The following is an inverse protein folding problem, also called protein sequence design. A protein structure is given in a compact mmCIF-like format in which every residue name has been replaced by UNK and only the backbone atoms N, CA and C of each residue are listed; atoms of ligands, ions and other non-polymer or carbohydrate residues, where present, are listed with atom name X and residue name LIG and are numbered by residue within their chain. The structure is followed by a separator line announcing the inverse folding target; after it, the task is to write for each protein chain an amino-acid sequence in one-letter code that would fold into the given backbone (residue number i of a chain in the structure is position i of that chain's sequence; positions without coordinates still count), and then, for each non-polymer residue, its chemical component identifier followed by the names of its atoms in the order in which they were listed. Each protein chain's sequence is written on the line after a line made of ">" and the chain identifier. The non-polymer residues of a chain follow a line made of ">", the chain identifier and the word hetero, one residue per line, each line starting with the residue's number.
data_IF_546252037548
#
_entry.id   IF_546252037548
#
_cell.length_a   1.000
_cell.length_b   1.000
_cell.length_c   1.000
_cell.angle_alpha   90.00
_cell.angle_beta   90.00
_cell.angle_gamma   90.00
#
_symmetry.space_group_name_H-M   'P 1'
#
loop_
_entity.id
_entity.type
_entity.pdbx_description
1 polymer ?
#
# COMPACT_ATOMS: atom_id res chain seq x y z
N UNK A 1 -61.62 -13.87 -41.95
CA UNK A 1 -62.26 -13.30 -41.04
C UNK A 1 -62.47 -13.82 -39.84
N UNK A 2 -61.99 -12.98 -38.71
CA UNK A 2 -61.45 -12.78 -36.82
C UNK A 2 -60.38 -12.91 -36.55
N UNK A 3 -60.12 -11.58 -36.05
CA UNK A 3 -59.11 -11.15 -35.03
C UNK A 3 -59.16 -11.64 -34.02
N UNK A 4 -58.32 -12.26 -32.62
CA UNK A 4 -58.45 -12.29 -31.39
C UNK A 4 -57.08 -10.97 -30.55
N UNK A 5 -57.12 -10.24 -30.40
CA UNK A 5 -56.87 -9.15 -29.74
C UNK A 5 -56.19 -10.22 -28.03
N UNK A 6 -55.24 -10.55 -27.62
CA UNK A 6 -54.71 -11.16 -26.67
C UNK A 6 -54.04 -10.25 -25.68
N UNK A 7 -55.02 -9.49 -24.66
CA UNK A 7 -54.58 -8.56 -24.25
C UNK A 7 -53.73 -9.10 -23.24
N UNK A 8 -52.52 -8.81 -22.89
CA UNK A 8 -51.46 -9.36 -22.20
C UNK A 8 -51.15 -8.23 -21.12
N UNK A 9 -52.04 -7.93 -19.83
CA UNK A 9 -51.62 -7.25 -18.45
C UNK A 9 -50.30 -8.06 -18.02
N UNK A 10 -49.53 -6.93 -18.35
CA UNK A 10 -47.80 -6.91 -17.61
C UNK A 10 -48.38 -6.51 -16.27
N UNK A 11 -48.55 -7.35 -14.95
CA UNK A 11 -48.53 -6.79 -13.47
C UNK A 11 -47.43 -6.56 -13.44
N UNK A 12 -47.35 -5.20 -12.92
CA UNK A 12 -46.21 -4.36 -12.06
C UNK A 12 -45.68 -5.26 -11.09
N UNK A 13 -45.06 -6.45 -10.79
CA UNK A 13 -44.18 -6.64 -9.51
C UNK A 13 -43.63 -5.16 -8.85
N UNK A 14 -43.65 -4.55 -8.24
CA UNK A 14 -42.85 -3.59 -7.92
C UNK A 14 -42.38 -4.66 -6.90
N UNK A 15 -40.70 -5.53 -6.96
CA UNK A 15 -40.27 -5.94 -5.97
C UNK A 15 -39.15 -5.06 -5.61
N UNK A 16 -39.35 -4.35 -4.67
CA UNK A 16 -38.56 -3.85 -3.34
C UNK A 16 -37.68 -4.75 -2.57
N UNK A 17 -36.46 -5.14 -3.07
CA UNK A 17 -35.39 -5.76 -2.56
C UNK A 17 -33.84 -5.34 -2.56
N UNK A 18 -34.54 -4.43 -1.25
CA UNK A 18 -32.53 -4.03 -1.24
C UNK A 18 -32.34 -4.91 0.73
N UNK A 19 -31.13 -5.14 -0.55
CA UNK A 19 -30.14 -6.48 0.30
C UNK A 19 -28.86 -5.79 -0.06
N UNK A 20 -28.46 -4.89 0.68
CA UNK A 20 -27.13 -4.28 1.51
C UNK A 20 -25.99 -5.36 1.21
N UNK A 21 -25.48 -5.30 -0.07
CA UNK A 21 -24.31 -6.14 -0.09
C UNK A 21 -23.07 -5.42 -1.26
N UNK A 22 -22.56 -4.32 -0.74
CA UNK A 22 -21.99 -3.62 -2.27
C UNK A 22 -20.22 -4.02 -1.78
N UNK A 23 -20.03 -5.09 -2.54
CA UNK A 23 -18.85 -5.28 -3.09
C UNK A 23 -18.27 -4.19 -3.69
N UNK A 24 -17.71 -3.45 -2.57
CA UNK A 24 -16.84 -1.88 -3.26
C UNK A 24 -16.22 -2.16 -4.43
N UNK A 25 -16.36 -1.68 -5.34
CA UNK A 25 -15.50 -1.73 -6.78
C UNK A 25 -14.00 -1.50 -6.32
N UNK A 26 -13.41 -1.92 -7.37
CA UNK A 26 -12.05 -1.24 -7.70
C UNK A 26 -11.95 0.32 -7.59
N UNK A 27 -12.35 0.74 -7.62
CA UNK A 27 -12.74 2.54 -7.88
C UNK A 27 -13.44 3.16 -6.40
N UNK A 28 -14.30 2.40 -6.07
CA UNK A 28 -14.87 2.95 -4.72
C UNK A 28 -13.31 3.22 -3.65
N UNK A 29 -12.69 1.72 -3.51
CA UNK A 29 -11.81 1.71 -2.66
C UNK A 29 -10.47 2.80 -2.64
N UNK A 30 -9.98 2.99 -4.31
CA UNK A 30 -9.09 4.11 -4.36
C UNK A 30 -9.58 5.45 -4.04
N UNK A 31 -11.18 5.58 -4.58
CA UNK A 31 -11.97 7.04 -4.20
C UNK A 31 -11.88 7.30 -2.54
N UNK A 32 -12.28 6.14 -1.63
CA UNK A 32 -12.31 6.49 -0.52
C UNK A 32 -10.85 6.93 0.11
N UNK A 33 -10.17 5.73 -0.22
CA UNK A 33 -8.86 6.42 0.51
C UNK A 33 -8.23 7.13 0.00
N UNK A 34 -8.05 8.30 -1.33
CA UNK A 34 -7.66 9.17 -1.79
C UNK A 34 -8.22 10.33 -1.06
N UNK A 35 -9.65 10.58 -0.57
CA UNK A 35 -9.83 11.05 0.04
C UNK A 35 -9.55 10.93 1.81
N UNK A 36 -9.61 10.17 2.20
CA UNK A 36 -8.97 10.17 3.56
C UNK A 36 -7.83 10.45 3.55
N UNK A 37 -6.86 10.52 2.85
CA UNK A 37 -5.44 10.70 2.43
C UNK A 37 -5.64 12.32 2.31
N UNK A 38 -5.92 12.78 1.57
CA UNK A 38 -6.55 14.68 1.41
C UNK A 38 -6.90 14.99 2.56
N UNK A 39 -7.54 14.14 3.55
CA UNK A 39 -8.14 14.97 4.79
C UNK A 39 -6.78 14.67 5.85
N UNK A 40 -5.99 13.49 5.41
CA UNK A 40 -4.75 13.37 6.41
C UNK A 40 -3.41 14.48 6.50
N UNK A 41 -3.28 14.29 5.41
CA UNK A 41 -2.04 15.44 4.64
C UNK A 41 -2.39 16.30 3.73
N UNK A 42 -1.63 17.55 3.52
CA UNK A 42 -1.80 18.06 2.57
C UNK A 42 -0.50 17.32 1.10
N UNK A 43 -0.90 16.63 0.34
CA UNK A 43 -0.69 16.29 -0.78
C UNK A 43 -0.62 16.82 -2.50
N UNK A 44 0.61 16.40 -3.41
CA UNK A 44 0.06 16.95 -4.65
C UNK A 44 -0.56 15.91 -5.24
N UNK A 45 -0.63 16.11 -6.62
CA UNK A 45 -1.88 15.45 -7.45
C UNK A 45 -0.74 14.03 -7.26
N UNK A 46 0.85 14.38 -8.04
CA UNK A 46 1.48 12.97 -8.12
C UNK A 46 1.38 11.89 -7.20
N UNK A 47 1.55 12.82 -5.78
CA UNK A 47 1.67 11.73 -4.59
C UNK A 47 0.32 10.78 -4.85
N UNK A 48 -0.88 11.83 -4.88
CA UNK A 48 -2.40 11.19 -5.25
C UNK A 48 -2.34 10.61 -5.76
N UNK A 49 -1.86 10.16 -6.82
CA UNK A 49 -1.40 9.02 -8.17
C UNK A 49 -0.92 7.97 -7.66
N UNK A 50 0.36 8.32 -7.65
CA UNK A 50 1.46 6.93 -6.50
C UNK A 50 0.42 6.69 -5.51
N UNK A 51 -0.27 7.28 -4.54
CA UNK A 51 -1.06 6.53 -3.57
C UNK A 51 -1.93 5.58 -4.41
N UNK A 52 -2.84 6.13 -5.33
CA UNK A 52 -3.79 5.07 -6.37
C UNK A 52 -3.40 4.17 -6.94
N UNK A 53 -2.04 3.93 -6.88
CA UNK A 53 -1.03 2.74 -7.34
C UNK A 53 -1.10 1.79 -6.23
N UNK A 54 -0.28 2.51 -5.25
CA UNK A 54 -0.28 1.90 -3.70
C UNK A 54 -1.27 0.71 -2.91
N UNK A 55 -2.78 1.55 -3.30
CA UNK A 55 -3.89 0.83 -2.99
C UNK A 55 -4.33 0.01 -4.29
N UNK A 56 -4.17 0.14 -5.73
CA UNK A 56 -4.30 -0.67 -6.53
C UNK A 56 -3.65 -2.36 -6.33
N UNK A 57 -2.33 -1.86 -5.67
CA UNK A 57 -1.60 -3.37 -5.67
C UNK A 57 -1.89 -3.56 -4.24
N UNK A 58 -2.28 -3.04 -3.49
CA UNK A 58 -3.32 -3.58 -1.96
C UNK A 58 -4.27 -4.44 -2.61
N UNK A 59 -5.13 -3.88 -3.34
CA UNK A 59 -6.75 -4.82 -3.78
C UNK A 59 -5.92 -6.05 -4.42
N UNK A 60 -5.01 -5.98 -5.22
CA UNK A 60 -4.73 -7.06 -6.23
C UNK A 60 -4.26 -7.78 -5.18
N UNK A 61 -3.39 -7.85 -4.28
CA UNK A 61 -2.15 -8.64 -3.32
C UNK A 61 -2.23 -8.94 -2.03
N UNK A 62 -2.95 -8.10 -1.84
CA UNK A 62 -3.75 -7.89 -0.53
C UNK A 62 -4.46 -9.15 0.38
N UNK A 63 -5.15 -8.73 1.24
CA UNK A 63 -5.82 -9.21 1.94
C UNK A 63 -7.30 -9.05 2.66
N UNK A 64 -8.03 -7.66 2.32
CA UNK A 64 -9.04 -6.88 2.10
C UNK A 64 -9.03 -6.34 3.51
N UNK A 65 -7.99 -6.29 4.36
CA UNK A 65 -8.17 -6.16 5.76
C UNK A 65 -7.18 -4.60 5.22
N UNK A 66 -8.41 -3.52 5.57
CA UNK A 66 -8.31 -2.34 5.49
C UNK A 66 -7.16 -1.86 6.30
N UNK A 67 -7.32 -2.22 7.50
CA UNK A 67 -6.56 -1.95 8.56
C UNK A 67 -4.82 -2.10 8.01
N UNK A 68 -4.57 -2.52 7.42
CA UNK A 68 -2.95 -3.03 6.73
C UNK A 68 -2.69 -1.97 5.51
N UNK A 69 -3.85 -1.79 4.79
CA UNK A 69 -3.78 -1.03 3.70
C UNK A 69 -3.70 0.47 4.26
N UNK A 70 -3.58 1.07 5.65
CA UNK A 70 -3.53 2.02 6.69
C UNK A 70 -2.19 2.62 6.86
N UNK A 71 -1.40 1.17 7.35
CA UNK A 71 -0.32 1.10 7.57
C UNK A 71 0.55 0.88 6.38
N UNK A 72 0.17 0.48 5.28
CA UNK A 72 1.46 0.60 4.26
C UNK A 72 1.48 1.86 3.20
N UNK A 73 0.06 2.98 3.42
CA UNK A 73 0.05 3.93 3.04
C UNK A 73 1.08 5.05 4.22
N UNK A 74 0.80 4.48 5.05
CA UNK A 74 1.34 5.58 6.47
C UNK A 74 3.41 5.34 6.06
N UNK A 75 3.32 4.01 6.05
CA UNK A 75 4.83 3.62 5.74
C UNK A 75 5.38 4.56 4.43
N UNK A 76 4.73 4.16 3.45
CA UNK A 76 5.07 5.09 2.09
C UNK A 76 4.91 6.49 2.32
N UNK A 77 3.95 6.74 2.56
CA UNK A 77 3.96 8.61 3.65
C UNK A 77 5.16 8.64 4.48
N UNK A 78 5.94 8.16 5.27
CA UNK A 78 6.71 8.18 6.31
C UNK A 78 8.26 8.27 5.11
N UNK A 79 8.60 7.13 4.74
CA UNK A 79 9.90 6.38 3.78
C UNK A 79 9.80 7.79 2.85
N UNK A 80 9.05 8.33 2.11
CA UNK A 80 8.96 8.93 0.72
C UNK A 80 7.88 9.78 0.13
N UNK A 81 6.95 10.36 1.41
CA UNK A 81 6.10 10.51 0.72
C UNK A 81 5.31 10.86 -0.24
N UNK A 82 5.13 9.34 -0.80
CA UNK A 82 4.35 8.91 -1.94
C UNK A 82 5.47 9.18 -3.06
N UNK A 83 6.57 9.39 -2.78
CA UNK A 83 7.20 9.21 -4.69
C UNK A 83 8.38 8.22 -4.46
N UNK A 84 8.56 7.53 -5.61
CA UNK A 84 9.71 6.50 -5.96
C UNK A 84 11.02 7.29 -5.57
N UNK A 85 11.68 7.25 -4.73
CA UNK A 85 12.75 8.24 -4.75
C UNK A 85 14.11 7.61 -4.85
N UNK A 86 14.98 7.74 -4.77
CA UNK A 86 16.84 7.25 -4.92
C UNK A 86 17.10 7.65 -2.91
N UNK A 87 17.92 7.04 -2.21
CA UNK A 87 18.64 7.72 -1.19
C UNK A 87 19.42 8.32 -1.31
N UNK A 88 19.49 9.26 -0.20
CA UNK A 88 20.45 10.31 -0.68
C UNK A 88 21.66 9.53 0.54
N UNK A 89 22.97 10.28 -0.24
CA UNK A 89 24.14 9.70 0.62
C UNK A 89 23.92 10.62 1.46
N UNK A 90 23.95 10.36 3.13
CA UNK A 90 24.54 11.54 4.23
C UNK A 90 25.93 12.24 3.83
N UNK A 91 25.78 12.82 4.90
CA UNK A 91 27.09 13.33 5.14
C UNK A 91 28.25 12.41 5.96
N UNK A 92 29.43 12.50 5.24
CA UNK A 92 30.45 11.43 6.30
C UNK A 92 30.39 12.21 7.55
N UNK A 93 30.53 11.41 8.82
CA UNK A 93 30.58 10.92 9.75
C UNK A 93 29.49 11.23 10.73
N UNK A 94 28.30 11.09 10.14
CA UNK A 94 27.10 11.18 10.55
C UNK A 94 26.51 9.36 10.97
N UNK A 95 26.04 9.26 11.48
CA UNK A 95 25.01 7.97 11.75
C UNK A 95 24.52 6.94 11.09
N UNK A 96 23.38 7.87 10.30
CA UNK A 96 22.82 7.78 8.96
C UNK A 96 23.99 7.07 8.24
N UNK A 97 25.27 8.01 7.51
CA UNK A 97 26.42 7.64 7.07
C UNK A 97 26.81 6.04 7.33
N UNK A 98 27.41 6.13 8.39
CA UNK A 98 27.68 4.78 9.01
C UNK A 98 26.88 3.63 8.47
N UNK A 99 25.26 3.81 9.06
CA UNK A 99 24.09 2.53 8.74
C UNK A 99 24.04 2.63 7.28
N UNK A 100 24.68 3.51 6.09
CA UNK A 100 24.37 3.38 4.86
C UNK A 100 25.28 3.04 4.11
N UNK A 101 26.75 2.78 5.03
CA UNK A 101 28.01 1.96 4.32
C UNK A 101 28.17 0.68 4.16
N UNK A 102 26.93 0.26 5.35
CA UNK A 102 26.72 -1.46 4.99
C UNK A 102 26.23 -1.77 3.65
N UNK A 103 25.59 -1.11 3.30
CA UNK A 103 25.46 -1.41 1.34
C UNK A 103 25.30 -0.20 0.26
N UNK A 104 25.99 0.63 0.71
CA UNK A 104 25.96 1.85 -0.44
C UNK A 104 27.17 1.58 -1.53
N UNK A 105 28.13 0.55 -1.09
CA UNK A 105 29.18 0.86 -2.34
C UNK A 105 28.97 -0.41 -3.20
N UNK A 106 27.67 -1.57 -2.70
CA UNK A 106 27.51 -2.46 -3.64
C UNK A 106 26.17 -1.64 -4.42
N UNK A 107 25.43 -0.72 -4.41
CA UNK A 107 24.93 -0.01 -5.30
C UNK A 107 23.40 -0.44 -5.17
N UNK A 108 23.32 -1.22 -4.00
CA UNK A 108 22.00 -1.61 -3.55
C UNK A 108 21.63 -0.86 -2.22
N UNK A 109 21.59 0.41 -2.49
CA UNK A 109 21.05 1.43 -1.69
C UNK A 109 19.47 1.73 -2.07
N UNK A 110 18.66 2.46 -1.24
CA UNK A 110 17.33 2.85 -1.06
C UNK A 110 16.81 2.97 -2.10
N UNK A 111 15.58 2.45 -2.58
CA UNK A 111 14.85 3.33 -3.99
C UNK A 111 13.33 2.47 -3.59
N UNK A 112 12.61 3.56 -4.19
CA UNK A 112 11.20 3.13 -4.24
C UNK A 112 10.38 3.84 -2.76
N UNK A 113 9.21 3.41 -2.46
CA UNK A 113 8.32 3.85 -1.29
C UNK A 113 8.43 3.43 0.09
N UNK A 114 8.99 2.15 -0.10
CA UNK A 114 9.97 1.84 1.26
C UNK A 114 11.47 1.58 1.40
N UNK A 115 12.04 2.55 0.45
CA UNK A 115 13.65 2.55 0.37
C UNK A 115 14.05 1.53 0.63
N UNK A 116 14.03 0.28 -0.17
CA UNK A 116 14.63 -1.26 -0.65
C UNK A 116 15.82 -0.70 -0.57
N UNK A 117 16.39 -1.75 0.24
CA UNK A 117 18.19 -1.80 0.44
C UNK A 117 18.59 -3.01 0.70
N UNK A 118 19.63 -3.51 0.63
CA UNK A 118 20.54 -4.61 0.50
C UNK A 118 20.27 -5.67 -1.11
N UNK A 119 21.61 -6.42 -1.80
CA UNK A 119 21.44 -7.17 -2.77
C UNK A 119 20.81 -8.14 -2.57
N UNK A 120 20.40 -8.57 -1.05
CA UNK A 120 19.66 -9.84 -1.04
C UNK A 120 17.84 -9.88 -1.04
N UNK A 121 17.61 -8.41 -0.85
CA UNK A 121 16.31 -7.73 -1.13
C UNK A 121 15.90 -7.20 -2.88
N UNK A 122 17.02 -6.97 -3.50
CA UNK A 122 16.82 -6.93 -4.93
C UNK A 122 16.58 -8.05 -5.44
N UNK A 123 17.49 -9.29 -5.24
CA UNK A 123 17.24 -10.55 -5.61
C UNK A 123 16.00 -10.90 -5.29
N UNK A 124 15.56 -10.89 -4.07
CA UNK A 124 14.17 -11.47 -3.88
C UNK A 124 12.99 -10.86 -4.68
N UNK A 125 13.47 -9.70 -4.73
CA UNK A 125 12.08 -9.38 -5.69
C UNK A 125 12.61 -9.64 -6.90
N UNK A 126 13.51 -9.23 -7.73
CA UNK A 126 13.75 -9.59 -8.82
C UNK A 126 12.82 -10.73 -9.05
N UNK A 127 13.07 -12.23 -8.91
CA UNK A 127 12.53 -13.27 -8.83
C UNK A 127 11.18 -12.95 -8.66
N UNK A 128 10.26 -12.37 -8.02
CA UNK A 128 9.09 -12.31 -7.90
C UNK A 128 8.21 -11.87 -8.47
N UNK A 129 8.80 -10.78 -9.53
CA UNK A 129 8.46 -10.10 -10.32
C UNK A 129 8.71 -10.87 -11.88
N UNK A 130 9.86 -11.20 -11.76
CA UNK A 130 10.66 -11.69 -13.47
C UNK A 130 11.21 -10.25 -13.75
N UNK A 131 11.80 -9.27 -13.22
CA UNK A 131 12.66 -8.50 -13.36
C UNK A 131 13.63 -8.30 -13.14
N UNK A 132 14.38 -8.20 -13.53
CA UNK A 132 15.88 -8.40 -13.47
C UNK A 132 16.54 -6.80 -12.68
N UNK A 133 16.19 -6.74 -11.99
CA UNK A 133 16.61 -5.59 -10.06
C UNK A 133 17.86 -5.78 -10.03
N UNK A 134 18.94 -6.54 -10.53
CA UNK A 134 19.95 -6.89 -9.71
C UNK A 134 21.02 -6.32 -11.09
N UNK A 135 20.98 -6.81 -11.87
CA UNK A 135 21.52 -5.41 -12.98
C UNK A 135 20.86 -4.05 -13.32
N UNK A 136 19.32 -4.12 -13.10
CA UNK A 136 18.93 -3.19 -12.92
C UNK A 136 18.03 -2.03 -12.24
N UNK A 137 18.95 -1.73 -10.79
CA UNK A 137 18.10 -1.60 -9.57
C UNK A 137 17.38 -0.32 -9.34
N UNK A 138 17.51 0.52 -10.41
CA UNK A 138 16.72 1.82 -10.86
C UNK A 138 15.07 1.60 -11.27
N UNK A 139 14.99 0.24 -11.66
CA UNK A 139 13.55 -0.44 -12.03
C UNK A 139 12.79 0.11 -10.51
N UNK A 140 13.54 -0.54 -9.65
CA UNK A 140 12.74 0.08 -8.34
C UNK A 140 12.38 1.09 -7.93
N UNK A 141 12.95 2.13 -8.91
CA UNK A 141 12.12 3.59 -9.07
C UNK A 141 10.68 3.89 -9.78
N UNK A 142 10.52 3.03 -10.76
CA UNK A 142 9.51 2.96 -11.14
C UNK A 142 8.25 2.76 -10.62
N UNK A 143 6.89 3.51 -10.68
CA UNK A 143 6.13 3.77 -9.32
C UNK A 143 5.32 2.50 -9.25
N UNK A 144 5.12 1.81 -10.31
CA UNK A 144 4.19 0.63 -10.45
C UNK A 144 4.98 -0.81 -9.84
N UNK A 145 6.33 -1.23 -10.27
CA UNK A 145 7.50 -1.59 -9.66
C UNK A 145 7.89 -1.42 -8.26
N UNK A 146 7.61 -0.06 -7.62
CA UNK A 146 7.80 0.27 -6.29
C UNK A 146 6.80 -0.31 -5.74
N UNK A 147 5.28 0.09 -6.07
CA UNK A 147 4.40 0.00 -5.52
C UNK A 147 3.74 -1.45 -4.75
N UNK A 148 4.11 -2.52 -5.81
CA UNK A 148 4.28 -4.10 -5.77
C UNK A 148 5.43 -4.17 -4.80
N UNK A 149 6.59 -3.88 -4.68
CA UNK A 149 7.30 -3.76 -3.78
C UNK A 149 7.19 -3.74 -2.46
N UNK A 150 6.38 -2.69 -2.25
CA UNK A 150 5.89 -2.31 -0.88
C UNK A 150 4.79 -3.16 -0.57
N UNK A 151 3.79 -3.14 -1.12
CA UNK A 151 2.27 -4.12 -0.80
C UNK A 151 2.83 -5.47 -1.07
N UNK A 152 3.52 -6.11 -1.52
CA UNK A 152 3.96 -7.59 -2.02
C UNK A 152 4.81 -8.13 -0.56
N UNK A 153 5.64 -7.15 -0.08
CA UNK A 153 6.68 -7.05 0.91
C UNK A 153 6.21 -7.11 1.83
N UNK A 154 5.28 -6.33 2.47
CA UNK A 154 4.64 -6.12 4.02
C UNK A 154 3.86 -7.39 3.88
N UNK A 155 2.53 -7.62 2.91
CA UNK A 155 1.73 -8.68 2.78
C UNK A 155 2.49 -10.09 3.41
N UNK A 156 3.81 -10.01 2.30
CA UNK A 156 4.39 -11.65 2.51
C UNK A 156 5.48 -11.41 3.43
N UNK A 157 6.08 -10.76 4.26
CA UNK A 157 6.98 -10.97 4.92
C UNK A 157 8.41 -10.84 4.01
N UNK A 158 8.52 -10.18 3.05
CA UNK A 158 9.97 -10.45 2.03
C UNK A 158 10.97 -10.04 2.45
N UNK A 159 10.78 -8.24 3.29
CA UNK A 159 12.01 -7.97 3.81
C UNK A 159 12.28 -8.29 5.07
N UNK A 160 12.11 -9.00 6.11
CA UNK A 160 12.38 -9.11 7.35
C UNK A 160 11.87 -10.58 7.50
N UNK A 161 11.50 -11.25 7.21
CA UNK A 161 10.73 -12.87 7.53
C UNK A 161 9.62 -12.19 8.25
N UNK A 162 8.93 -10.69 8.88
CA UNK A 162 7.67 -10.82 9.57
C UNK A 162 6.69 -9.83 8.47
N UNK A 163 5.67 -10.25 8.59
CA UNK A 163 4.53 -10.23 8.06
C UNK A 163 3.08 -9.49 8.69
N UNK A 164 2.92 -8.18 7.69
CA UNK A 164 1.36 -7.04 8.54
C UNK A 164 0.56 -8.30 9.35
N UNK A 165 0.46 -9.91 9.02
CA UNK A 165 -0.79 -10.44 9.69
C UNK A 165 -0.46 -10.57 11.13
N UNK A 166 1.17 -10.86 11.00
CA UNK A 166 1.57 -11.01 12.94
C UNK A 166 1.40 -9.82 14.23
N UNK A 167 0.81 -8.73 13.13
CA UNK A 167 0.67 -7.95 13.87
C UNK A 167 -0.56 -6.51 13.97
N UNK A 168 -1.71 -6.95 12.57
CA UNK A 168 -2.87 -6.65 12.55
C UNK A 168 -3.36 -7.79 11.73
N UNK A 169 -4.62 -8.48 12.28
CA UNK A 169 -5.35 -8.93 12.47
C UNK A 169 -6.52 -9.16 13.04
N UNK A 170 -7.44 -9.77 12.91
CA UNK A 170 -9.14 -9.81 13.52
C UNK A 170 -9.20 -8.77 14.96
N UNK A 171 -8.63 -9.37 15.87
CA UNK A 171 -8.96 -8.29 16.82
C UNK A 171 -7.52 -7.46 17.69
N UNK A 172 -6.46 -7.83 16.67
CA UNK A 172 -5.22 -7.32 17.20
C UNK A 172 -4.78 -5.94 15.75
N UNK A 173 -4.65 -4.64 16.60
CA UNK A 173 -4.15 -3.62 15.71
C UNK A 173 -3.04 -3.08 16.56
N UNK A 174 -1.89 -3.90 16.29
CA UNK A 174 -0.39 -3.19 16.73
C UNK A 174 0.46 -2.49 15.34
N UNK A 175 -0.02 -1.39 15.18
CA UNK A 175 0.72 -0.88 14.04
C UNK A 175 2.29 -0.15 14.48
N UNK A 176 2.26 -0.09 15.55
CA UNK A 176 3.81 0.09 16.78
C UNK A 176 4.98 -1.06 16.32
N UNK A 177 4.37 -2.40 16.61
CA UNK A 177 4.96 -3.55 16.05
C UNK A 177 5.29 -3.92 14.82
N UNK A 178 4.01 -3.80 13.98
CA UNK A 178 4.33 -3.47 12.20
C UNK A 178 5.62 -2.57 11.92
N UNK A 179 6.25 -1.79 12.31
CA UNK A 179 7.62 -1.40 11.60
C UNK A 179 8.01 -2.51 11.53
N UNK A 180 8.71 -3.65 12.05
CA UNK A 180 8.77 -4.96 12.12
C UNK A 180 9.05 -5.71 11.18
N UNK A 181 8.15 -5.27 10.10
CA UNK A 181 7.99 -6.09 8.70
C UNK A 181 8.66 -5.38 7.82
N UNK A 182 9.69 -4.22 7.82
CA UNK A 182 10.48 -2.99 7.64
C UNK A 182 11.49 -3.13 7.75
N UNK A 183 11.58 -2.43 8.93
CA UNK A 183 12.64 -1.94 9.51
C UNK A 183 12.69 -2.19 11.13
N UNK A 184 13.56 -2.09 11.86
CA UNK A 184 13.89 -2.41 13.45
C UNK A 184 12.14 -1.39 13.95
N UNK A 185 12.87 -0.99 14.91
CA UNK A 185 11.47 0.02 15.99
C UNK A 185 11.80 1.75 15.06
N UNK A 186 12.91 1.97 14.26
CA UNK A 186 13.11 3.23 14.13
C UNK A 186 11.77 3.44 13.63
N UNK A 187 11.14 5.07 14.31
CA UNK A 187 10.13 6.09 14.06
C UNK A 187 9.07 4.97 14.10
N UNK A 188 8.83 3.98 15.10
CA UNK A 188 7.43 3.28 15.04
C UNK A 188 6.71 3.92 15.64
N UNK A 189 6.09 5.03 16.29
CA UNK A 189 5.34 5.37 16.59
C UNK A 189 4.83 6.29 16.07
N UNK A 190 5.95 7.45 15.28
CA UNK A 190 5.47 8.43 14.32
C UNK A 190 4.57 7.81 13.03
N UNK A 191 5.39 6.33 12.65
CA UNK A 191 4.03 5.60 11.37
C UNK A 191 3.49 5.00 12.16
N UNK A 192 3.16 4.67 12.96
CA UNK A 192 1.74 4.10 13.83
C UNK A 192 0.64 5.54 14.13
N UNK A 193 1.33 6.82 14.38
CA UNK A 193 0.18 8.02 14.45
C UNK A 193 -0.49 8.32 13.00
N UNK A 194 0.15 8.26 11.96
CA UNK A 194 -0.03 8.45 11.03
C UNK A 194 -1.18 7.47 10.25
N UNK A 195 -0.52 5.60 10.63
CA UNK A 195 -1.76 4.99 10.37
C UNK A 195 -3.02 5.24 11.13
N UNK A 196 -3.12 5.53 11.67
CA UNK A 196 -4.02 6.03 12.82
C UNK A 196 -5.25 7.38 11.99
N UNK A 197 -3.98 8.38 11.88
CA UNK A 197 -4.71 9.15 11.55
C UNK A 197 -5.44 9.22 10.02
N UNK A 198 -4.92 7.83 9.28
CA UNK A 198 -5.45 7.96 7.97
C UNK A 198 -6.69 7.41 8.14
N UNK A 199 -6.83 6.51 8.87
CA UNK A 199 -8.22 5.69 9.70
C UNK A 199 -8.99 5.92 10.44
N UNK A 200 -8.81 7.18 10.78
CA UNK A 200 -9.77 8.03 11.40
C UNK A 200 -10.59 8.85 10.40
N UNK A 201 -9.70 8.96 9.21
CA UNK A 201 -10.23 9.70 7.98
C UNK A 201 -10.89 9.21 6.75
N UNK A 202 -10.85 7.52 6.83
CA UNK A 202 -11.75 6.66 6.05
C UNK A 202 -13.05 6.94 6.26
N UNK A 203 -13.95 6.95 5.56
CA UNK A 203 -15.47 7.48 5.05
C UNK A 203 -16.24 6.54 4.18
N UNK A 204 -17.23 5.53 4.27
CA UNK A 204 -17.82 4.83 5.68
C UNK A 204 -16.49 4.36 6.51
N UNK A 205 -16.58 4.68 8.02
CA UNK A 205 -15.55 3.71 8.57
C UNK A 205 -15.62 2.72 8.33
N UNK A 206 -14.36 1.78 8.24
CA UNK A 206 -14.39 0.49 8.65
C UNK A 206 -14.60 -0.13 9.42
N UNK A 207 -15.29 -1.25 9.48
CA UNK A 207 -15.79 -2.28 10.85
C UNK A 207 -14.80 -3.08 10.90
#
# INVERSE_FOLDING_TARGET
>A
MKKVWVILLIALALASTSLSGQSSTVGDMVAIFIDALKRSFQLSNTQLINASLIIMKFQKYGDEDLRKLNYILATAYHESKFYPISELRASPGTDTYKRQSAYWDSGFYGRGFVQLTFEDNYRKFAKILGLDLVANPDLALEANVSAFILVYGMMNGVFTGRKLSDYIQYQKVDYVGARKVVNGQDRADLIASYAQKISQNVNPPIA
#
